data_IF_214619672223
#
_entry.id   IF_214619672223
#
_cell.length_a   1.000
_cell.length_b   1.000
_cell.length_c   1.000
_cell.angle_alpha   90.00
_cell.angle_beta   90.00
_cell.angle_gamma   90.00
#
_symmetry.space_group_name_H-M   'P 1'
#
loop_
_entity.id
_entity.type
_entity.pdbx_description
1 polymer ?
#
# COMPACT_ATOMS: atom_id res chain seq x y z
N UNK A 1 10.38 -7.47 9.87
CA UNK A 1 9.70 -7.47 8.72
C UNK A 1 10.72 -7.29 7.56
N UNK A 2 10.83 -7.84 6.69
CA UNK A 2 11.58 -7.85 5.37
C UNK A 2 11.51 -6.71 4.59
N UNK A 3 10.11 -6.51 4.21
CA UNK A 3 9.18 -5.74 3.07
C UNK A 3 8.48 -4.38 3.67
N UNK A 4 8.39 -3.93 2.57
CA UNK A 4 7.74 -2.65 3.02
C UNK A 4 6.34 -2.06 2.21
N UNK A 5 5.24 -1.66 2.35
CA UNK A 5 4.07 -1.05 2.17
C UNK A 5 4.33 0.20 2.21
N UNK A 6 4.18 1.23 1.20
CA UNK A 6 4.18 2.67 1.00
C UNK A 6 3.06 3.08 0.44
N UNK A 7 1.53 3.81 1.09
CA UNK A 7 0.69 4.15 0.59
C UNK A 7 1.08 5.45 0.79
N UNK A 8 0.67 6.20 -0.18
CA UNK A 8 0.38 7.22 -0.67
C UNK A 8 -1.00 7.98 -0.63
N UNK A 9 -0.95 8.93 0.46
CA UNK A 9 -2.79 9.47 0.80
C UNK A 9 -2.95 11.04 0.16
N UNK A 10 -3.55 10.88 -0.79
CA UNK A 10 -3.96 12.07 -1.55
C UNK A 10 -4.20 12.90 -0.56
N UNK A 11 -5.04 14.47 -0.86
CA UNK A 11 -6.32 15.24 -0.24
C UNK A 11 -7.24 15.16 -0.80
N UNK A 12 -7.59 14.29 -1.64
CA UNK A 12 -8.96 14.00 -2.36
C UNK A 12 -9.46 12.62 -1.72
N UNK A 13 -8.77 11.52 -0.99
CA UNK A 13 -9.07 10.52 -0.37
C UNK A 13 -9.93 10.74 1.14
N UNK A 14 -11.60 10.50 0.80
CA UNK A 14 -12.26 10.42 1.93
C UNK A 14 -12.39 9.65 3.12
N UNK A 15 -12.53 10.12 3.79
CA UNK A 15 -12.30 8.94 5.18
C UNK A 15 -12.72 7.56 4.98
N UNK A 16 -13.77 7.18 4.50
CA UNK A 16 -14.38 6.18 4.06
C UNK A 16 -13.57 5.44 3.32
N UNK A 17 -12.89 5.69 2.29
CA UNK A 17 -12.04 5.22 1.18
C UNK A 17 -11.00 4.84 1.86
N UNK A 18 -10.46 5.20 3.04
CA UNK A 18 -9.00 5.25 3.65
C UNK A 18 -9.20 4.20 4.81
N UNK A 19 -10.04 4.34 5.78
CA UNK A 19 -10.54 3.14 6.19
C UNK A 19 -10.78 2.04 5.86
N UNK A 20 -12.01 1.75 4.38
CA UNK A 20 -11.93 0.65 3.73
C UNK A 20 -10.17 0.25 3.47
N UNK A 21 -9.26 1.11 3.18
CA UNK A 21 -7.90 0.47 2.66
C UNK A 21 -7.53 -0.25 3.63
N UNK A 22 -7.95 0.51 5.24
CA UNK A 22 -6.99 -0.39 6.53
C UNK A 22 -6.93 -1.34 6.87
N UNK A 23 -8.34 -1.38 7.01
CA UNK A 23 -9.44 -2.21 7.16
C UNK A 23 -8.65 -3.19 6.16
N UNK A 24 -9.46 -3.30 5.00
CA UNK A 24 -8.87 -4.36 3.97
C UNK A 24 -6.97 -5.08 4.24
N UNK A 25 -6.44 -3.69 4.15
CA UNK A 25 -4.66 -4.02 4.15
C UNK A 25 -4.36 -4.94 5.71
N UNK A 26 -5.07 -4.17 6.92
CA UNK A 26 -4.77 -5.48 7.95
C UNK A 26 -5.47 -6.78 8.33
N UNK A 27 -6.34 -7.43 7.56
CA UNK A 27 -7.20 -8.61 7.04
C UNK A 27 -6.21 -9.55 6.42
N UNK A 28 -5.69 -8.25 5.30
CA UNK A 28 -4.67 -9.58 4.48
C UNK A 28 -3.38 -9.87 4.69
N UNK A 29 -3.03 -11.13 4.30
CA UNK A 29 -1.72 -11.57 4.45
C UNK A 29 -0.18 -11.10 4.11
N UNK A 30 -0.52 -9.56 3.93
CA UNK A 30 0.58 -8.43 3.63
C UNK A 30 1.16 -8.39 5.15
N UNK A 31 -0.42 -7.85 5.87
CA UNK A 31 0.51 -7.06 6.77
C UNK A 31 0.96 -8.19 8.56
N UNK A 32 0.79 -9.06 7.74
CA UNK A 32 1.36 -10.25 8.57
C UNK A 32 3.01 -9.85 8.39
N UNK A 33 3.44 -9.55 7.32
CA UNK A 33 5.09 -10.04 6.45
C UNK A 33 5.86 -7.86 6.31
N UNK A 34 4.89 -7.39 6.50
CA UNK A 34 5.36 -6.13 6.06
C UNK A 34 5.12 -4.95 7.19
N UNK A 35 6.19 -4.05 7.19
CA UNK A 35 6.12 -2.89 7.58
C UNK A 35 5.29 -1.45 6.70
N UNK A 36 4.70 -0.54 7.24
CA UNK A 36 3.48 -0.07 6.58
C UNK A 36 4.11 2.01 6.86
N UNK A 37 4.18 2.40 5.60
CA UNK A 37 4.35 3.67 6.02
C UNK A 37 3.66 4.10 5.08
N UNK A 38 2.92 5.76 5.31
CA UNK A 38 1.73 6.16 5.14
C UNK A 38 2.41 7.68 4.93
N UNK A 39 2.72 8.16 3.26
CA UNK A 39 2.72 9.51 3.18
C UNK A 39 1.69 10.70 3.36
N UNK A 40 1.35 11.31 3.80
CA UNK A 40 0.25 12.04 3.98
C UNK A 40 0.54 13.55 2.88
N UNK A 41 -0.19 13.69 2.50
CA UNK A 41 0.03 14.84 1.06
C UNK A 41 0.03 16.40 1.90
N UNK A 42 -0.53 16.68 2.89
CA UNK A 42 -0.72 17.88 3.80
C UNK A 42 -0.62 17.50 5.04
N UNK A 43 -0.42 18.11 6.18
CA UNK A 43 -0.72 18.41 7.30
C UNK A 43 -2.41 18.30 7.45
N UNK A 44 -3.21 18.91 6.93
CA UNK A 44 -4.56 18.78 6.88
C UNK A 44 -4.98 17.28 7.10
N UNK A 45 -4.53 16.47 5.78
CA UNK A 45 -5.07 15.55 5.59
C UNK A 45 -4.38 14.11 6.31
N UNK A 46 -3.17 14.74 7.39
CA UNK A 46 -2.59 14.13 8.15
C UNK A 46 -3.43 13.82 9.89
N UNK A 47 -3.80 14.94 10.23
CA UNK A 47 -4.52 15.57 11.28
C UNK A 47 -6.17 15.02 10.82
N UNK A 48 -6.88 14.88 10.01
CA UNK A 48 -8.12 14.22 9.86
C UNK A 48 -8.04 13.17 9.83
N UNK A 49 -6.96 12.02 8.86
CA UNK A 49 -7.18 10.90 8.73
C UNK A 49 -6.04 10.09 9.82
N UNK A 50 -5.14 10.69 10.22
CA UNK A 50 -4.31 10.06 11.45
C UNK A 50 -5.20 9.37 12.87
N UNK A 51 -6.44 9.93 13.16
CA UNK A 51 -7.23 9.09 14.13
C UNK A 51 -7.81 8.21 13.65
N UNK A 52 -7.91 7.89 12.16
CA UNK A 52 -8.53 6.27 11.45
C UNK A 52 -7.36 5.53 11.59
N UNK A 53 -6.27 5.76 10.90
CA UNK A 53 -5.17 4.59 11.38
C UNK A 53 -5.33 3.97 13.16
N UNK A 54 -5.50 5.24 13.67
CA UNK A 54 -5.40 4.49 15.61
C UNK A 54 -6.69 3.71 15.72
N UNK A 55 -7.46 4.05 14.82
CA UNK A 55 -9.46 3.10 15.22
C UNK A 55 -8.94 1.73 14.78
N UNK A 56 -8.47 1.69 13.51
CA UNK A 56 -8.68 0.39 12.49
C UNK A 56 -7.47 -0.11 13.11
N UNK A 57 -6.45 -0.16 13.61
CA UNK A 57 -5.51 -0.96 14.64
C UNK A 57 -6.03 -1.38 15.89
N UNK A 58 -6.51 -0.62 16.56
CA UNK A 58 -7.32 -1.18 18.02
C UNK A 58 -8.22 -1.83 17.53
N UNK A 59 -9.10 -1.52 16.45
CA UNK A 59 -10.05 -2.31 16.22
C UNK A 59 -9.55 -3.77 15.22
N UNK A 60 -8.23 -3.94 14.59
CA UNK A 60 -7.98 -5.02 14.21
C UNK A 60 -7.01 -5.86 15.32
N UNK A 61 -6.83 -4.96 17.16
CA UNK A 61 -5.85 -5.82 17.31
C UNK A 61 -6.93 -6.68 18.41
N UNK A 62 -8.13 -5.69 18.68
CA UNK A 62 -9.45 -6.49 19.50
C UNK A 62 -9.54 -7.74 18.84
N UNK A 63 -9.84 -7.81 17.17
CA UNK A 63 -10.24 -8.46 16.67
C UNK A 63 -9.62 -10.21 16.27
N UNK A 64 -8.08 -10.05 16.54
CA UNK A 64 -7.17 -10.99 16.67
C UNK A 64 -7.08 -11.35 18.05
N UNK A 65 -7.30 -10.74 19.45
CA UNK A 65 -7.25 -11.39 20.43
C UNK A 65 -8.58 -12.34 20.85
N UNK A 66 -9.96 -11.75 20.14
CA UNK A 66 -10.97 -12.30 20.75
C UNK A 66 -11.22 -13.68 19.91
N UNK A 67 -10.03 -13.78 18.43
CA UNK A 67 -10.44 -15.08 17.72
C UNK A 67 -9.37 -16.08 18.96
N UNK A 68 -7.91 -15.20 20.06
CA UNK A 68 -7.34 -15.95 20.45
C UNK A 68 -7.66 -16.49 21.52
N UNK A 69 -8.68 -15.70 22.33
CA UNK A 69 -9.47 -16.44 23.26
C UNK A 69 -10.12 -17.18 23.00
N UNK A 70 -10.91 -17.54 21.74
CA UNK A 70 -12.26 -18.44 21.65
C UNK A 70 -11.85 -19.24 20.84
N UNK A 71 -10.39 -19.65 20.89
CA UNK A 71 -9.74 -20.99 20.04
C UNK A 71 -8.96 -21.22 21.34
N UNK A 72 -8.63 -20.58 22.25
CA UNK A 72 -8.14 -21.42 23.57
C UNK A 72 -9.38 -22.27 24.34
N UNK A 73 -10.62 -21.50 24.63
CA UNK A 73 -11.95 -22.52 25.06
C UNK A 73 -12.21 -23.53 24.18
N UNK A 74 -12.07 -24.16 23.63
CA UNK A 74 -12.67 -24.88 22.78
C UNK A 74 -14.31 -24.80 22.38
N UNK A 75 -14.57 -24.01 22.69
CA UNK A 75 -16.24 -23.62 22.12
C UNK A 75 -16.89 -22.87 20.70
N UNK A 76 -17.05 -22.96 19.94
CA UNK A 76 -17.20 -23.16 18.29
C UNK A 76 -16.24 -21.74 17.76
N UNK A 77 -15.51 -21.87 17.10
CA UNK A 77 -14.32 -21.28 16.73
C UNK A 77 -14.58 -20.02 15.77
N UNK A 78 -15.09 -19.26 16.07
CA UNK A 78 -15.54 -18.16 15.46
C UNK A 78 -15.31 -18.06 14.37
N UNK A 79 -15.99 -17.91 13.36
CA UNK A 79 -16.06 -17.56 11.77
C UNK A 79 -15.45 -16.45 11.65
N UNK A 80 -14.06 -16.09 11.11
CA UNK A 80 -14.03 -14.90 10.32
C UNK A 80 -13.92 -14.73 8.65
N UNK A 81 -13.77 -13.82 8.40
CA UNK A 81 -13.69 -13.63 6.85
C UNK A 81 -12.38 -13.56 6.29
N UNK A 82 -11.03 -13.87 6.92
CA UNK A 82 -9.77 -14.37 6.75
C UNK A 82 -9.21 -15.13 7.63
N UNK A 83 -7.95 -15.74 7.39
CA UNK A 83 -7.30 -16.05 8.13
C UNK A 83 -6.42 -15.37 9.13
N UNK A 84 -6.93 -15.57 10.44
CA UNK A 84 -6.33 -14.66 11.87
C UNK A 84 -5.10 -15.93 12.34
N UNK A 85 -4.86 -16.95 12.22
CA UNK A 85 -3.91 -17.67 12.58
C UNK A 85 -2.47 -17.13 12.27
N UNK A 86 -2.33 -16.71 11.18
CA UNK A 86 -1.05 -16.12 10.86
C UNK A 86 -0.58 -14.93 11.73
N UNK A 87 -1.90 -14.27 12.65
CA UNK A 87 -0.94 -13.12 13.46
C UNK A 87 -0.94 -13.38 15.08
N UNK A 88 -0.67 -14.77 15.03
CA UNK A 88 -0.96 -15.61 16.24
C UNK A 88 1.14 -16.02 16.73
N UNK A 89 1.47 -15.84 17.30
CA UNK A 89 2.38 -16.62 18.08
C UNK A 89 2.04 -17.66 18.80
N UNK A 90 2.21 -18.45 18.19
CA UNK A 90 2.16 -20.13 19.48
C UNK A 90 3.25 -20.50 19.27
N UNK A 91 3.91 -19.86 20.28
CA UNK A 91 5.34 -21.03 20.79
C UNK A 91 6.45 -20.01 20.97
N UNK A 92 7.40 -20.10 22.03
CA UNK A 92 8.78 -19.84 22.26
C UNK A 92 8.90 -18.10 22.39
N UNK A 93 9.54 -18.04 23.10
CA UNK A 93 10.21 -16.61 24.12
C UNK A 93 11.51 -16.39 22.89
N UNK A 94 11.03 -15.66 21.71
CA UNK A 94 11.79 -15.04 21.26
C UNK A 94 12.19 -13.72 21.33
N UNK A 95 13.32 -13.09 22.06
CA UNK A 95 13.29 -11.60 22.29
C UNK A 95 13.67 -11.18 21.01
N UNK A 96 12.90 -10.95 20.26
CA UNK A 96 13.10 -10.05 18.87
C UNK A 96 13.12 -8.59 19.44
N UNK A 97 14.27 -7.83 19.85
CA UNK A 97 14.35 -6.68 20.03
C UNK A 97 13.76 -5.63 18.71
N UNK A 98 12.77 -5.44 18.30
CA UNK A 98 12.24 -4.50 17.55
C UNK A 98 12.93 -3.37 17.11
N UNK A 99 13.98 -3.21 16.67
CA UNK A 99 14.17 -2.15 16.18
C UNK A 99 13.13 -0.89 15.23
N UNK A 100 13.15 0.39 16.12
CA UNK A 100 12.45 1.38 15.63
C UNK A 100 12.51 1.46 14.13
N UNK A 101 11.30 1.36 13.18
CA UNK A 101 11.35 1.75 11.95
C UNK A 101 11.98 3.15 11.45
N UNK A 102 11.71 3.87 12.22
CA UNK A 102 12.24 5.44 12.34
C UNK A 102 12.76 5.70 13.38
N UNK A 103 14.14 6.63 12.80
CA UNK A 103 14.23 8.05 13.84
C UNK A 103 16.22 6.84 14.67
N UNK A 104 16.88 7.90 15.35
CA UNK A 104 17.78 7.67 16.25
C UNK A 104 16.69 6.83 17.54
N UNK A 105 17.42 6.01 17.98
CA UNK A 105 16.62 5.65 19.55
C UNK A 105 17.30 7.17 20.40
N UNK A 106 16.27 7.90 20.54
CA UNK A 106 16.42 8.60 21.59
C UNK A 106 16.57 7.83 22.88
N UNK A 107 17.98 7.64 23.60
CA UNK A 107 17.86 7.27 24.65
C UNK A 107 17.09 7.84 25.78
N UNK A 108 15.42 7.95 25.74
CA UNK A 108 14.66 8.17 27.10
C UNK A 108 15.61 7.68 28.48
N UNK A 109 16.00 8.55 29.06
CA UNK A 109 16.90 8.29 30.24
C UNK A 109 15.72 8.15 31.69
N UNK A 110 14.27 7.71 31.22
CA UNK A 110 13.18 7.80 31.62
C UNK A 110 13.36 5.88 32.33
N UNK A 111 14.20 5.54 33.23
CA UNK A 111 14.15 4.18 33.88
C UNK A 111 12.76 4.37 34.95
N UNK A 112 11.49 4.04 34.27
CA UNK A 112 10.47 4.03 35.41
C UNK A 112 10.68 3.12 36.47
N UNK A 113 10.86 3.11 37.76
CA UNK A 113 11.55 2.20 38.82
C UNK A 113 10.68 1.92 39.32
N UNK A 114 9.24 1.63 38.41
CA UNK A 114 8.06 1.15 39.34
C UNK A 114 7.76 -0.25 38.43
N UNK A 115 8.37 -0.75 37.01
CA UNK A 115 7.79 -1.70 37.08
C UNK A 115 8.10 -3.09 37.83
N UNK A 116 7.24 -3.07 38.81
CA UNK A 116 7.23 -4.83 39.84
C UNK A 116 7.07 -5.87 38.38
N UNK A 117 7.78 -6.80 38.44
CA UNK A 117 8.03 -8.29 37.90
C UNK A 117 6.97 -8.72 38.37
N UNK A 118 5.46 -8.68 38.33
CA UNK A 118 4.34 -9.84 38.52
C UNK A 118 4.79 -10.86 37.22
N UNK A 119 4.51 -12.02 37.22
CA UNK A 119 4.79 -12.94 36.76
C UNK A 119 3.45 -13.05 35.86
N UNK A 120 2.54 -11.99 35.52
CA UNK A 120 1.14 -12.66 34.75
C UNK A 120 1.68 -12.63 33.08
N UNK A 121 0.72 -14.05 33.10
CA UNK A 121 1.03 -15.06 31.92
C UNK A 121 0.86 -14.04 30.31
N UNK A 122 1.87 -13.24 30.24
CA UNK A 122 1.67 -12.60 28.77
C UNK A 122 1.19 -12.74 27.63
N UNK A 123 0.04 -11.64 27.35
CA UNK A 123 -0.98 -12.25 26.63
C UNK A 123 -0.19 -12.32 25.59
N UNK A 124 -0.77 -13.09 24.59
CA UNK A 124 -0.64 -13.84 23.39
C UNK A 124 -0.20 -12.02 22.14
N UNK A 125 1.14 -12.52 21.91
CA UNK A 125 1.54 -11.30 21.06
C UNK A 125 1.12 -11.06 19.94
N UNK A 126 0.83 -10.27 19.51
CA UNK A 126 0.23 -10.22 18.20
C UNK A 126 1.38 -9.93 16.85
N UNK A 127 1.35 -10.47 16.10
CA UNK A 127 2.61 -10.07 15.07
C UNK A 127 1.86 -9.94 13.53
N UNK A 128 2.06 -8.50 13.52
CA UNK A 128 1.63 -7.59 12.18
C UNK A 128 2.48 -6.64 12.43
N UNK A 129 3.14 -5.93 11.23
CA UNK A 129 3.98 -5.03 10.94
C UNK A 129 3.50 -3.70 11.51
N UNK A 130 4.50 -2.89 11.60
CA UNK A 130 4.54 -1.55 12.35
C UNK A 130 4.07 -0.39 11.46
N UNK A 131 2.96 0.06 11.49
CA UNK A 131 2.64 1.25 10.66
C UNK A 131 2.51 2.87 11.42
N UNK A 132 3.30 3.23 10.15
CA UNK A 132 3.39 4.77 10.59
C UNK A 132 3.57 5.62 9.42
N UNK A 133 2.78 7.00 9.80
CA UNK A 133 2.16 8.03 9.12
C UNK A 133 3.66 9.12 8.97
N UNK A 134 3.76 9.90 7.68
CA UNK A 134 4.34 11.14 7.88
C UNK A 134 3.55 11.92 6.51
N UNK A 135 3.90 13.14 6.85
CA UNK A 135 3.50 14.40 6.33
C UNK A 135 5.03 14.29 5.30
N UNK A 136 4.84 14.70 3.75
CA UNK A 136 5.64 14.75 2.41
C UNK A 136 6.34 15.79 3.44
N UNK A 137 6.24 17.01 3.96
CA UNK A 137 6.99 18.26 4.28
C UNK A 137 8.17 17.63 5.25
N UNK A 138 7.74 16.64 6.34
CA UNK A 138 8.12 15.90 7.61
C UNK A 138 9.41 15.12 6.40
N UNK A 139 9.53 14.74 5.69
CA UNK A 139 10.66 13.80 4.62
C UNK A 139 11.59 14.75 4.35
N UNK A 140 11.52 16.19 3.90
CA UNK A 140 12.51 17.07 3.88
C UNK A 140 12.02 18.15 4.95
N UNK A 141 12.98 17.79 6.26
CA UNK A 141 13.16 18.69 6.90
C UNK A 141 13.74 19.86 6.67
N UNK A 142 14.90 19.93 5.75
CA UNK A 142 16.01 21.21 5.32
C UNK A 142 15.17 21.68 4.19
N UNK A 143 14.01 21.08 3.65
CA UNK A 143 13.14 21.95 3.07
C UNK A 143 14.15 22.39 1.25
N UNK A 144 14.79 21.49 1.28
CA UNK A 144 15.56 21.06 0.33
C UNK A 144 15.02 21.50 -1.33
N UNK A 145 13.96 20.81 -1.34
CA UNK A 145 13.10 20.75 -2.45
C UNK A 145 11.99 21.94 -2.52
N UNK A 146 11.93 22.80 -1.24
CA UNK A 146 11.36 24.21 -1.21
C UNK A 146 11.50 24.64 -2.97
N UNK A 147 9.95 24.99 -2.93
CA UNK A 147 9.79 26.11 -4.48
C UNK A 147 9.65 25.30 -5.98
N UNK A 148 10.54 23.90 -5.66
CA UNK A 148 10.55 22.68 -6.67
C UNK A 148 8.82 21.74 -6.16
N UNK A 149 8.88 21.37 -5.29
CA UNK A 149 7.85 20.52 -4.42
C UNK A 149 6.73 21.27 -4.39
N UNK A 150 6.40 22.53 -4.01
CA UNK A 150 5.22 23.26 -4.01
C UNK A 150 4.33 23.67 -5.27
N UNK A 151 5.33 23.82 -6.09
CA UNK A 151 4.54 23.92 -7.57
C UNK A 151 4.42 22.53 -8.69
N UNK A 152 4.70 21.52 -7.84
CA UNK A 152 4.16 19.88 -8.48
C UNK A 152 3.45 19.51 -8.23
N UNK A 153 2.30 18.71 -8.45
CA UNK A 153 1.40 17.91 -8.10
C UNK A 153 1.45 16.89 -7.09
N UNK A 154 0.77 16.34 -6.13
CA UNK A 154 1.34 15.34 -5.40
C UNK A 154 1.46 14.13 -6.09
N UNK A 155 1.11 13.69 -6.84
CA UNK A 155 1.33 12.24 -7.77
C UNK A 155 2.71 12.94 -8.46
N UNK A 156 3.40 13.95 -7.99
CA UNK A 156 5.06 13.83 -9.09
C UNK A 156 5.46 14.25 -7.39
N UNK A 157 4.95 14.99 -6.51
CA UNK A 157 5.48 14.76 -5.49
C UNK A 157 6.32 13.54 -5.03
N UNK A 158 5.25 12.71 -4.63
CA UNK A 158 6.32 11.49 -4.02
C UNK A 158 7.22 10.72 -4.79
N UNK A 159 7.53 10.85 -5.94
CA UNK A 159 8.69 10.14 -6.24
C UNK A 159 9.97 10.71 -5.59
N UNK A 160 9.95 12.14 -5.17
CA UNK A 160 11.06 12.20 -3.96
C UNK A 160 11.15 12.06 -2.74
N UNK A 161 9.73 11.37 -2.40
CA UNK A 161 9.66 11.14 -0.97
C UNK A 161 9.99 9.47 -1.29
N UNK A 162 9.93 9.16 -1.85
CA UNK A 162 10.16 7.24 -2.06
C UNK A 162 12.03 7.49 -1.79
N UNK A 163 12.76 8.02 -2.50
CA UNK A 163 14.38 7.85 -1.71
C UNK A 163 14.87 8.19 -0.60
N UNK A 164 14.51 9.71 -0.65
CA UNK A 164 14.26 10.39 1.25
C UNK A 164 13.59 9.15 2.71
N UNK A 165 12.53 8.62 2.68
CA UNK A 165 11.82 7.17 3.36
C UNK A 165 13.09 5.93 3.39
N UNK A 166 13.20 5.71 1.96
CA UNK A 166 14.75 4.36 1.94
C UNK A 166 16.04 4.64 2.59
N UNK A 167 16.42 6.12 2.30
CA UNK A 167 17.40 6.81 3.05
C UNK A 167 17.25 6.67 4.79
N UNK A 168 16.50 6.72 4.97
CA UNK A 168 16.15 6.81 6.45
C UNK A 168 15.28 5.75 7.60
N UNK A 169 15.16 4.91 7.08
CA UNK A 169 14.26 3.60 7.36
C UNK A 169 15.78 2.67 7.71
N UNK A 170 15.64 2.25 9.04
CA UNK A 170 16.86 1.72 9.60
C UNK A 170 17.10 0.37 8.86
N UNK A 171 15.93 -0.35 8.69
CA UNK A 171 16.03 -1.90 7.93
C UNK A 171 16.12 -1.45 6.69
N UNK A 172 16.74 -2.72 6.34
CA UNK A 172 16.92 -2.91 4.91
C UNK A 172 15.83 -4.14 4.38
N UNK A 173 14.93 -3.72 3.81
CA UNK A 173 14.15 -4.03 3.72
C UNK A 173 14.35 -5.09 1.98
N UNK A 174 13.76 -5.81 1.72
CA UNK A 174 14.32 -6.41 0.48
C UNK A 174 13.51 -6.41 -1.09
N UNK A 175 12.13 -6.09 -0.09
CA UNK A 175 11.02 -5.56 -0.92
C UNK A 175 10.21 -4.97 -0.55
N UNK A 176 9.65 -3.82 -1.78
CA UNK A 176 8.59 -3.03 -1.54
C UNK A 176 7.78 -3.04 -2.64
N UNK A 177 6.55 -2.10 -1.99
CA UNK A 177 5.25 -2.03 -2.93
C UNK A 177 4.64 -0.45 -2.58
N UNK A 178 4.62 0.40 -4.11
CA UNK A 178 3.86 1.84 -3.59
C UNK A 178 2.85 1.57 -4.11
N UNK A 179 1.90 2.12 -3.05
CA UNK A 179 0.52 2.52 -4.08
C UNK A 179 -0.70 3.31 -3.14
N UNK A 180 -1.42 3.65 -4.43
CA UNK A 180 -2.22 5.11 -4.41
C UNK A 180 -3.18 4.35 -3.34
N UNK A 181 -3.55 5.07 -2.49
CA UNK A 181 -4.50 4.49 -1.55
C UNK A 181 -6.02 4.84 -1.79
N UNK A 182 -5.78 5.70 -2.98
CA UNK A 182 -7.44 6.56 -3.00
C UNK A 182 -7.84 5.12 -4.46
N UNK A 183 -6.84 4.76 -5.31
CA UNK A 183 -7.12 4.17 -6.40
C UNK A 183 -7.16 2.57 -5.79
N UNK A 184 -6.47 1.91 -5.05
CA UNK A 184 -6.63 0.23 -4.74
C UNK A 184 -6.77 0.23 -3.12
N UNK A 185 -7.06 -1.00 -3.37
CA UNK A 185 -7.33 -2.17 -2.27
C UNK A 185 -6.97 -3.21 -1.72
N UNK A 186 -5.82 -3.68 -1.08
CA UNK A 186 -5.16 -4.83 -0.93
C UNK A 186 -6.30 -5.74 -0.29
N UNK A 187 -6.60 -6.65 -0.42
CA UNK A 187 -7.36 -7.57 -0.14
C UNK A 187 -6.12 -9.29 -0.11
N UNK A 188 -4.91 -8.88 -0.38
CA UNK A 188 -3.70 -10.13 -0.17
C UNK A 188 -2.83 -9.88 0.12
N UNK A 189 -1.83 -10.59 -0.80
CA UNK A 189 -0.18 -10.34 -0.76
C UNK A 189 0.66 -10.42 -2.14
N UNK A 190 0.05 -8.99 -2.55
CA UNK A 190 0.82 -8.78 -4.18
C UNK A 190 2.37 -8.93 -3.94
N UNK A 191 2.80 -8.77 -2.72
CA UNK A 191 4.72 -9.02 -2.74
C UNK A 191 4.79 -10.48 -3.11
N UNK A 192 4.27 -11.11 -3.02
CA UNK A 192 4.08 -12.64 -3.45
C UNK A 192 5.21 -13.20 -4.77
N UNK A 193 4.40 -12.45 -5.62
CA UNK A 193 5.28 -11.99 -7.32
C UNK A 193 7.17 -11.55 -7.68
N UNK A 194 7.27 -10.90 -6.57
CA UNK A 194 8.15 -10.25 -6.34
C UNK A 194 9.20 -10.50 -5.40
N UNK A 195 9.20 -11.68 -4.72
CA UNK A 195 9.69 -12.24 -2.99
C UNK A 195 11.18 -12.87 -3.35
N UNK A 196 10.92 -13.94 -4.79
CA UNK A 196 11.95 -14.59 -5.61
C UNK A 196 12.52 -13.94 -6.17
N UNK A 197 12.06 -12.70 -6.93
CA UNK A 197 13.26 -12.03 -7.97
C UNK A 197 14.37 -11.29 -6.94
N UNK A 198 15.37 -10.45 -8.23
CA UNK A 198 16.21 -9.78 -7.46
C UNK A 198 16.01 -8.81 -6.59
N UNK A 199 16.62 -7.78 -5.87
CA UNK A 199 16.63 -6.46 -5.45
C UNK A 199 16.54 -5.41 -6.23
N UNK A 200 17.32 -5.39 -7.73
CA UNK A 200 16.65 -4.75 -8.73
C UNK A 200 15.90 -4.88 -9.27
N UNK A 201 14.64 -5.89 -9.12
CA UNK A 201 14.03 -5.75 -9.95
C UNK A 201 12.48 -5.08 -9.56
N UNK A 202 12.02 -4.61 -10.79
CA UNK A 202 10.25 -3.88 -10.73
C UNK A 202 9.97 -4.37 -11.50
N UNK A 203 8.27 -4.77 -10.85
CA UNK A 203 7.09 -5.04 -11.75
C UNK A 203 6.57 -3.87 -11.72
N UNK A 204 5.63 -3.53 -13.27
CA UNK A 204 4.86 -2.85 -13.25
C UNK A 204 3.38 -3.37 -13.36
N UNK A 205 2.28 -3.30 -13.12
CA UNK A 205 0.95 -3.40 -13.94
C UNK A 205 0.58 -2.76 -15.51
N UNK A 206 0.13 -3.01 -16.21
CA UNK A 206 -0.70 -2.42 -17.26
C UNK A 206 -1.80 -1.89 -16.91
N UNK A 207 -2.07 -0.40 -17.66
CA UNK A 207 -3.65 0.03 -17.68
C UNK A 207 -3.93 -0.50 -18.62
N UNK A 208 -5.69 -1.01 -18.37
CA UNK A 208 -6.62 -1.88 -19.37
C UNK A 208 -6.90 -0.76 -20.50
N UNK A 209 -7.05 0.69 -20.49
CA UNK A 209 -6.92 1.93 -21.12
C UNK A 209 -5.65 1.89 -22.40
N UNK A 210 -6.32 1.17 -23.25
CA UNK A 210 -5.56 1.42 -24.51
C UNK A 210 -5.92 2.90 -25.02
N UNK A 211 -5.29 3.34 -24.98
CA UNK A 211 -5.16 4.56 -25.88
C UNK A 211 -6.12 4.56 -27.34
N UNK A 212 -7.51 4.82 -27.45
CA UNK A 212 -7.82 4.66 -28.88
C UNK A 212 -7.63 6.00 -29.21
N UNK A 213 -6.93 6.90 -30.04
CA UNK A 213 -7.02 7.89 -30.57
C UNK A 213 -9.05 8.18 -31.10
N UNK A 214 -9.13 9.09 -30.08
CA UNK A 214 -10.25 9.83 -30.75
C UNK A 214 -10.52 10.61 -32.12
N UNK A 215 -10.23 9.98 -33.29
CA UNK A 215 -10.22 10.65 -34.51
C UNK A 215 -9.12 10.79 -35.15
N UNK A 216 -9.15 9.66 -35.94
CA UNK A 216 -9.13 9.69 -37.71
C UNK A 216 -9.03 8.08 -38.13
N UNK A 217 -10.17 8.02 -39.17
CA UNK A 217 -10.95 6.93 -40.04
C UNK A 217 -9.38 7.32 -41.02
N UNK A 218 -8.20 6.54 -41.31
CA UNK A 218 -7.60 6.15 -42.26
C UNK A 218 -6.28 6.03 -42.10
N UNK A 219 -5.47 4.81 -42.06
CA UNK A 219 -4.30 4.51 -42.39
C UNK A 219 -3.92 2.96 -41.96
N UNK A 220 -4.21 2.10 -42.70
CA UNK A 220 -3.23 0.92 -42.15
C UNK A 220 -2.25 1.48 -41.82
N UNK A 221 -1.85 1.16 -40.76
CA UNK A 221 -0.50 0.65 -40.16
C UNK A 221 -0.66 -0.34 -38.82
N UNK A 222 0.03 -0.94 -38.46
CA UNK A 222 0.15 -2.11 -37.35
C UNK A 222 0.37 -1.09 -36.24
N UNK A 223 0.07 -0.21 -35.46
CA UNK A 223 0.09 0.36 -34.41
C UNK A 223 -0.07 -0.98 -33.49
N UNK A 224 1.36 -1.14 -33.25
CA UNK A 224 1.90 -1.32 -32.16
C UNK A 224 0.98 -0.91 -30.29
N UNK A 225 0.09 -1.05 -30.46
CA UNK A 225 -0.72 -0.54 -29.27
C UNK A 225 0.51 -0.65 -27.71
N UNK A 226 1.40 0.38 -27.80
CA UNK A 226 2.04 0.47 -26.57
C UNK A 226 1.03 0.82 -25.16
N UNK A 227 1.31 -0.95 -24.32
CA UNK A 227 0.48 -0.72 -23.29
C UNK A 227 0.89 0.20 -21.85
N UNK A 228 -0.27 1.18 -21.88
CA UNK A 228 0.59 1.60 -20.70
C UNK A 228 0.88 1.28 -19.63
N UNK A 229 1.74 1.04 -18.91
CA UNK A 229 2.13 0.78 -17.71
C UNK A 229 1.53 1.50 -16.30
N UNK A 230 0.72 1.15 -15.44
CA UNK A 230 0.61 1.71 -13.98
C UNK A 230 1.12 2.84 -13.12
N UNK A 231 1.15 3.95 -12.99
CA UNK A 231 2.26 4.50 -12.19
C UNK A 231 1.53 4.64 -10.65
N UNK A 232 0.55 3.77 -10.28
CA UNK A 232 0.00 4.19 -8.92
C UNK A 232 0.10 3.31 -8.38
N UNK A 233 0.46 1.60 -9.01
CA UNK A 233 0.79 0.75 -7.89
C UNK A 233 1.84 0.14 -8.62
N UNK A 234 3.69 0.02 -7.85
CA UNK A 234 4.48 -0.41 -8.28
C UNK A 234 4.96 -1.21 -7.20
N UNK A 235 5.74 -2.45 -7.39
CA UNK A 235 6.56 -3.36 -6.52
C UNK A 235 7.61 -3.56 -6.91
N UNK A 236 8.13 -4.08 -6.35
CA UNK A 236 9.67 -4.68 -6.53
C UNK A 236 10.73 -4.87 -5.55
N UNK A 237 11.95 -5.56 -5.82
CA UNK A 237 13.43 -5.14 -4.93
C UNK A 237 13.46 -3.53 -4.44
N UNK A 238 14.11 -3.54 -3.35
CA UNK A 238 14.09 -2.16 -3.20
C UNK A 238 15.20 -1.19 -3.18
N UNK A 239 16.47 -1.96 -4.18
CA UNK A 239 16.76 -1.01 -5.29
C UNK A 239 16.46 -0.79 -6.21
N UNK A 240 16.06 -1.62 -7.06
CA UNK A 240 15.22 -1.17 -8.12
C UNK A 240 14.30 -0.14 -8.05
N UNK A 241 13.74 -0.08 -7.24
CA UNK A 241 12.74 0.29 -6.98
C UNK A 241 13.22 1.70 -6.29
N UNK A 242 14.38 1.99 -5.53
CA UNK A 242 15.18 3.76 -5.37
C UNK A 242 15.47 4.02 -6.80
N UNK A 243 16.04 2.83 -7.67
CA UNK A 243 16.80 3.66 -9.05
C UNK A 243 15.37 4.17 -9.74
N UNK A 244 13.81 3.23 -9.79
CA UNK A 244 13.38 3.65 -10.86
C UNK A 244 12.68 5.31 -10.06
N UNK A 245 12.83 5.40 -8.99
CA UNK A 245 12.19 6.66 -8.08
C UNK A 245 12.82 7.90 -8.55
N UNK A 246 14.85 7.77 -8.58
CA UNK A 246 15.16 8.42 -9.06
C UNK A 246 15.30 8.91 -10.09
N UNK A 247 15.04 8.42 -11.22
CA UNK A 247 15.15 7.96 -12.36
C UNK A 247 13.67 9.22 -13.11
N UNK A 248 12.69 8.64 -12.30
CA UNK A 248 11.41 9.86 -12.12
C UNK A 248 11.55 10.81 -11.76
N UNK A 249 12.39 11.14 -10.57
CA UNK A 249 12.43 12.53 -10.15
C UNK A 249 13.19 13.62 -11.28
N UNK A 250 14.30 12.56 -12.15
CA UNK A 250 15.05 13.21 -13.00
C UNK A 250 14.20 13.62 -14.65
N UNK A 251 13.33 12.94 -14.88
CA UNK A 251 12.61 13.08 -15.75
C UNK A 251 11.60 14.25 -15.22
N UNK A 252 10.76 14.31 -14.09
CA UNK A 252 10.49 15.46 -13.51
C UNK A 252 10.66 16.56 -13.38
N UNK A 253 12.11 16.78 -12.89
CA UNK A 253 13.18 18.06 -13.55
C UNK A 253 12.79 18.61 -14.68
N UNK A 254 13.06 17.45 -15.84
CA UNK A 254 13.34 17.83 -16.89
C UNK A 254 12.53 18.53 -17.48
N UNK A 255 11.16 18.00 -17.28
CA UNK A 255 9.97 18.00 -17.56
C UNK A 255 9.35 19.42 -17.17
N UNK A 256 9.61 19.65 -15.64
CA UNK A 256 9.41 21.11 -15.57
C UNK A 256 9.97 21.88 -15.97
N UNK A 257 11.68 21.69 -16.22
CA UNK A 257 12.30 22.90 -16.74
C UNK A 257 12.24 23.01 -18.05
N UNK A 258 11.60 22.43 -19.22
CA UNK A 258 11.94 22.37 -20.42
C UNK A 258 10.26 22.92 -20.42
N UNK A 259 9.63 23.10 -19.80
CA UNK A 259 8.07 23.49 -20.19
C UNK A 259 7.89 25.31 -19.95
N UNK A 260 7.18 25.60 -21.73
CA UNK A 260 6.77 26.61 -21.98
C UNK A 260 5.56 27.01 -22.21
N UNK A 261 4.56 26.37 -21.96
CA UNK A 261 3.54 26.06 -21.75
C UNK A 261 2.72 25.80 -20.20
N UNK A 262 1.40 25.93 -20.18
CA UNK A 262 0.51 25.81 -19.13
C UNK A 262 -0.23 24.45 -19.12
N UNK A 263 0.47 23.43 -19.83
CA UNK A 263 -0.13 21.80 -19.89
C UNK A 263 0.71 21.34 -18.59
N UNK A 264 -0.22 20.61 -17.36
CA UNK A 264 0.19 19.68 -16.68
C UNK A 264 0.91 18.67 -17.55
N UNK A 265 1.82 17.86 -17.04
CA UNK A 265 2.69 16.71 -17.38
C UNK A 265 2.22 15.93 -16.65
N UNK A 266 1.98 14.83 -16.99
CA UNK A 266 1.00 13.44 -16.32
C UNK A 266 2.35 12.38 -15.84
N UNK A 267 2.14 11.94 -15.07
CA UNK A 267 3.12 10.70 -14.29
C UNK A 267 2.75 9.96 -15.26
N UNK A 268 1.89 9.24 -15.55
CA UNK A 268 1.79 7.76 -16.13
C UNK A 268 2.41 8.23 -17.17
N UNK A 269 2.49 9.67 -18.23
CA UNK A 269 3.65 10.00 -19.64
C UNK A 269 5.00 9.82 -19.41
N UNK A 270 5.27 10.22 -18.17
CA UNK A 270 6.74 10.24 -17.86
C UNK A 270 7.24 9.12 -17.72
N UNK A 271 6.32 7.92 -16.86
CA UNK A 271 6.76 6.98 -16.37
C UNK A 271 6.68 5.95 -17.63
N UNK A 272 5.84 5.88 -18.56
CA UNK A 272 5.74 5.31 -19.83
C UNK A 272 6.76 5.49 -20.83
N UNK A 273 7.21 7.17 -21.02
CA UNK A 273 8.15 7.38 -21.58
C UNK A 273 9.69 6.50 -20.94
N UNK A 274 9.84 6.61 -19.58
CA UNK A 274 10.77 6.68 -18.99
C UNK A 274 11.16 4.99 -19.03
N UNK A 275 10.34 3.87 -19.08
CA UNK A 275 10.30 2.47 -19.37
C UNK A 275 10.08 2.47 -21.21
N UNK A 276 9.50 3.19 -22.20
CA UNK A 276 9.73 3.08 -23.33
C UNK A 276 11.49 3.14 -23.94
N UNK A 277 11.89 4.26 -23.75
CA UNK A 277 13.29 4.48 -23.86
C UNK A 277 14.49 3.73 -23.65
N UNK A 278 14.16 2.56 -22.62
CA UNK A 278 15.26 1.94 -22.11
C UNK A 278 16.13 2.20 -21.17
N UNK A 279 16.06 3.61 -20.69
CA UNK A 279 16.75 4.27 -19.83
C UNK A 279 17.00 3.49 -18.65
N UNK A 280 15.80 2.46 -18.06
CA UNK A 280 15.57 2.27 -16.54
C UNK A 280 16.68 0.85 -17.04
N UNK A 281 16.87 0.00 -18.10
CA UNK A 281 17.54 -1.43 -18.61
C UNK A 281 18.91 -1.27 -17.87
N UNK A 282 19.59 -0.32 -17.71
CA UNK A 282 20.96 -0.44 -17.13
C UNK A 282 20.86 -0.32 -15.88
N UNK A 283 20.40 -1.29 -14.92
CA UNK A 283 20.58 -1.55 -13.69
C UNK A 283 19.15 -1.64 -12.83
N UNK A 284 17.89 -1.99 -13.67
CA UNK A 284 17.03 -2.55 -13.35
C UNK A 284 16.20 -3.47 -14.16
N UNK A 285 15.94 -4.51 -13.67
CA UNK A 285 15.12 -5.77 -13.77
C UNK A 285 13.91 -5.72 -13.94
N UNK A 286 13.72 -5.23 -14.94
CA UNK A 286 11.78 -4.43 -15.29
C UNK A 286 11.43 -5.31 -15.78
N UNK A 287 10.08 -6.15 -14.96
CA UNK A 287 8.77 -6.83 -15.66
C UNK A 287 7.74 -5.84 -15.56
N UNK A 288 7.06 -6.27 -16.49
CA UNK A 288 5.98 -5.66 -16.99
C UNK A 288 4.97 -6.68 -17.31
N UNK A 289 3.55 -6.58 -16.31
CA UNK A 289 2.40 -7.57 -16.49
C UNK A 289 1.94 -7.57 -17.70
N UNK A 290 1.46 -8.61 -18.33
CA UNK A 290 0.34 -8.72 -19.60
C UNK A 290 -1.06 -8.14 -18.85
N UNK A 291 -1.25 -8.69 -17.74
CA UNK A 291 -2.57 -8.60 -16.45
C UNK A 291 -2.76 -7.59 -16.33
N UNK A 292 -3.71 -6.41 -16.15
CA UNK A 292 -3.90 -5.20 -15.91
C UNK A 292 -4.58 -5.71 -14.35
N UNK A 293 -4.81 -4.66 -13.36
CA UNK A 293 -5.27 -5.06 -12.21
C UNK A 293 -7.13 -5.24 -12.30
N UNK A 294 -7.32 -5.97 -11.59
CA UNK A 294 -8.57 -6.28 -11.60
C UNK A 294 -10.17 -4.91 -11.04
N UNK A 295 -10.42 -4.52 -11.75
CA UNK A 295 -11.01 -3.43 -10.98
C UNK A 295 -12.67 -3.61 -10.70
N UNK A 296 -13.54 -2.92 -9.75
CA UNK A 296 -14.67 -3.35 -9.33
C UNK A 296 -15.81 -4.05 -10.73
N UNK A 297 -15.40 -3.08 -11.28
CA UNK A 297 -16.61 -3.79 -12.40
C UNK A 297 -16.51 -5.50 -13.07
N UNK A 298 -15.19 -5.79 -13.12
CA UNK A 298 -14.60 -7.49 -13.37
C UNK A 298 -15.33 -8.14 -11.94
N UNK A 299 -15.62 -7.73 -10.96
CA UNK A 299 -15.91 -8.19 -9.59
C UNK A 299 -17.70 -8.39 -9.83
N UNK A 300 -17.98 -7.62 -10.40
CA UNK A 300 -19.88 -7.39 -10.30
C UNK A 300 -20.10 -8.21 -11.03
N UNK A 301 -19.32 -8.56 -12.58
CA UNK A 301 -19.77 -8.80 -13.63
C UNK A 301 -20.00 -10.41 -13.68
N UNK A 302 -18.99 -11.28 -12.42
CA UNK A 302 -19.30 -12.63 -11.59
C UNK A 302 -20.55 -12.82 -11.06
N UNK A 303 -21.62 -12.00 -11.02
CA UNK A 303 -22.75 -12.14 -10.04
C UNK A 303 -23.71 -12.42 -10.48
N UNK A 304 -23.63 -11.85 -11.96
CA UNK A 304 -25.19 -12.39 -12.74
C UNK A 304 -25.82 -13.94 -13.07
N UNK A 305 -24.86 -14.83 -12.30
CA UNK A 305 -25.50 -16.30 -12.91
C UNK A 305 -25.05 -17.24 -11.81
N UNK A 306 -24.42 -16.63 -10.88
CA UNK A 306 -24.13 -17.99 -9.82
C UNK A 306 -24.10 -17.31 -8.31
N UNK A 307 -25.50 -18.08 -7.35
CA UNK A 307 -25.40 -17.70 -6.05
C UNK A 307 -24.36 -18.22 -4.70
N UNK A 308 -22.99 -18.25 -5.83
CA UNK A 308 -21.42 -18.50 -5.08
C UNK A 308 -21.32 -16.51 -4.64
N UNK A 309 -21.15 -16.62 -3.30
CA UNK A 309 -20.42 -15.68 -2.73
C UNK A 309 -18.80 -15.35 -3.86
N UNK A 310 -18.80 -14.31 -4.10
CA UNK A 310 -17.65 -13.52 -4.76
C UNK A 310 -16.15 -13.85 -3.89
N UNK A 311 -15.40 -15.09 -3.87
CA UNK A 311 -14.69 -15.06 -3.17
C UNK A 311 -13.27 -14.36 -3.70
N UNK A 312 -13.32 -13.05 -2.68
CA UNK A 312 -12.61 -11.84 -2.50
C UNK A 312 -11.41 -12.27 -2.41
N UNK A 313 -11.01 -13.14 -1.94
CA UNK A 313 -9.77 -14.08 -1.65
C UNK A 313 -9.31 -14.46 -2.68
N UNK A 314 -9.61 -14.74 -3.80
CA UNK A 314 -8.96 -14.89 -5.05
C UNK A 314 -8.01 -13.45 -5.27
N UNK A 315 -8.49 -12.60 -4.79
CA UNK A 315 -7.95 -11.15 -5.50
C UNK A 315 -6.76 -10.81 -4.40
N UNK A 316 -5.36 -10.28 -4.80
CA UNK A 316 -4.51 -10.20 -3.97
C UNK A 316 -4.80 -8.29 -3.53
N UNK A 317 -5.11 -7.86 -4.79
CA UNK A 317 -5.15 -6.22 -5.23
C UNK A 317 -6.27 -5.75 -6.52
N UNK A 318 -7.08 -5.03 -5.69
CA UNK A 318 -8.03 -4.19 -6.83
C UNK A 318 -8.34 -3.02 -6.89
N UNK A 319 -8.38 -2.88 -7.79
CA UNK A 319 -8.73 -1.42 -8.45
C UNK A 319 -9.97 -0.73 -7.96
N UNK A 320 -10.24 0.32 -7.53
CA UNK A 320 -11.07 0.76 -7.02
C UNK A 320 -11.78 1.67 -8.53
N UNK A 321 -13.26 1.24 -9.24
CA UNK A 321 -13.43 2.15 -10.07
C UNK A 321 -13.91 3.49 -10.07
N UNK A 322 -14.56 4.22 -10.76
CA UNK A 322 -15.21 5.60 -10.71
C UNK A 322 -16.54 5.39 -10.32
N UNK A 323 -17.26 4.16 -9.89
CA UNK A 323 -17.75 3.96 -8.39
C UNK A 323 -17.49 3.31 -7.31
N UNK A 324 -16.77 4.00 -6.30
CA UNK A 324 -16.26 3.78 -5.45
C UNK A 324 -17.19 2.74 -4.41
N UNK A 325 -18.29 3.54 -4.34
CA UNK A 325 -19.50 2.30 -3.59
C UNK A 325 -19.57 1.33 -3.37
N UNK A 326 -19.76 0.63 -4.91
CA UNK A 326 -19.97 -0.70 -5.00
C UNK A 326 -18.78 -1.80 -4.21
N UNK A 327 -17.33 -1.11 -4.39
CA UNK A 327 -16.35 -1.89 -4.10
C UNK A 327 -16.63 -1.90 -2.48
N UNK A 328 -16.54 -1.17 -1.44
CA UNK A 328 -16.55 -0.87 -0.54
C UNK A 328 -17.96 -1.20 0.10
N UNK A 329 -18.83 -1.83 -0.70
CA UNK A 329 -19.99 -2.18 -0.12
C UNK A 329 -20.20 -4.05 -0.23
N UNK A 330 -19.02 -4.51 -1.11
CA UNK A 330 -19.39 -5.68 -1.69
C UNK A 330 -17.71 -6.16 -0.17
N UNK A 331 -16.82 -5.28 -0.07
CA UNK A 331 -15.85 -5.71 1.14
C UNK A 331 -16.42 -6.08 2.40
N UNK A 332 -17.09 -4.52 2.63
CA UNK A 332 -17.94 -4.66 3.88
C UNK A 332 -18.82 -5.84 4.62
N UNK A 333 -20.09 -5.76 3.32
CA UNK A 333 -20.63 -7.41 3.55
C UNK A 333 -19.96 -8.19 3.62
N UNK A 334 -18.90 -8.85 3.00
CA UNK A 334 -17.69 -9.55 3.23
C UNK A 334 -17.38 -10.04 4.46
N UNK A 335 -16.91 -8.42 5.03
CA UNK A 335 -16.12 -8.63 6.43
C UNK A 335 -17.80 -8.92 7.38
N UNK A 336 -19.05 -8.04 7.34
CA UNK A 336 -20.00 -8.07 8.09
C UNK A 336 -20.72 -9.07 7.96
N UNK A 337 -20.43 -10.04 7.06
CA UNK A 337 -21.22 -11.64 6.87
C UNK A 337 -20.38 -12.63 8.40
N UNK A 338 -19.13 -12.39 8.84
CA UNK A 338 -18.66 -13.01 9.63
C UNK A 338 -19.21 -12.36 11.10
N UNK A 339 -19.60 -13.44 12.28
CA UNK A 339 -20.59 -12.96 13.63
C UNK A 339 -18.87 -12.18 14.42
N UNK A 340 -17.75 -12.45 14.39
CA UNK A 340 -16.71 -12.02 15.31
C UNK A 340 -16.24 -10.94 14.72
N UNK A 341 -15.91 -10.91 13.61
CA UNK A 341 -15.93 -9.56 12.75
C UNK A 341 -17.02 -8.16 13.02
N UNK A 342 -18.09 -8.69 12.45
CA UNK A 342 -19.20 -7.47 13.11
C UNK A 342 -19.54 -7.63 14.59
N UNK A 343 -18.63 -8.26 15.62
CA UNK A 343 -19.00 -7.92 16.80
C UNK A 343 -18.17 -6.72 17.11
N UNK A 344 -16.75 -6.54 16.33
CA UNK A 344 -15.91 -5.28 16.42
C UNK A 344 -15.85 -4.30 16.02
N UNK A 345 -16.25 -4.15 14.43
CA UNK A 345 -16.83 -3.35 13.80
C UNK A 345 -17.96 -2.14 13.85
N UNK A 346 -18.34 -1.39 14.70
CA UNK A 346 -19.54 -0.84 14.94
C UNK A 346 -20.44 -0.25 13.84
N UNK A 347 -19.63 -0.29 12.64
CA UNK A 347 -20.48 -0.01 11.37
C UNK A 347 -20.89 -1.27 10.79
N UNK A 348 -20.67 -2.51 11.03
CA UNK A 348 -21.35 -3.56 10.18
C UNK A 348 -22.71 -3.38 11.06
#
# INVERSE_FOLDING_TARGET
MNDLVVGHVTEDVTQDQFRMFLRALYRSSISAKTDVVLIFSSSSASSELGPVVQEETESFSRLVRRYGELNSTSEESGVTSFDVTQFLKFGKKEKERREPLWGRRIRSNYSDPNSEEGEEAEPTRLRYGSMVGFEAAELDPENSLAGFLDHVPMSLRRWACYPMILGRVRRNFKHMMLVDVKSFVLLGDPLVRVRSKSTESVFLWTNPETLTPKGRKNSDKTQNHQKLVNSEIIMGGTRGVRRLSNAMLIEIVRAAMQRKGKSPFSESVLLNQLVSNGVLSKGVDLTISNESVPDSNSLAGVNSNSTSSLSLSKYSVVQRGNSNRDLNQIIMKDICSSTLDSSVYSDC
#
